data_IF_565197735666
#
_entry.id   IF_565197735666
#
_cell.length_a   1.000
_cell.length_b   1.000
_cell.length_c   1.000
_cell.angle_alpha   90.00
_cell.angle_beta   90.00
_cell.angle_gamma   90.00
#
_symmetry.space_group_name_H-M   'P 1'
#
loop_
_entity.id
_entity.type
_entity.pdbx_description
1 polymer ?
#
# COMPACT_ATOMS: atom_id res chain seq x y z
N UNK A 1 2.69 -28.65 -42.49
CA UNK A 1 2.29 -28.25 -41.05
C UNK A 1 0.52 -27.62 -40.96
N UNK A 2 -0.13 -28.97 -41.00
CA UNK A 2 -1.49 -29.14 -41.01
C UNK A 2 -2.07 -29.26 -39.77
N UNK A 3 -3.22 -28.62 -39.58
CA UNK A 3 -3.94 -28.86 -38.57
C UNK A 3 -3.45 -28.29 -36.44
N UNK A 4 -3.56 -27.14 -36.70
CA UNK A 4 -4.07 -26.75 -35.26
C UNK A 4 -5.15 -26.13 -35.62
N UNK A 5 -6.25 -26.21 -34.81
CA UNK A 5 -7.20 -26.03 -34.53
C UNK A 5 -6.90 -24.20 -34.20
N UNK A 6 -7.36 -22.84 -34.88
CA UNK A 6 -7.52 -22.43 -34.10
C UNK A 6 -8.17 -22.14 -32.66
N UNK A 7 -7.86 -22.32 -31.77
CA UNK A 7 -8.19 -22.18 -30.48
C UNK A 7 -9.15 -21.35 -30.39
N UNK A 8 -10.42 -20.95 -30.26
CA UNK A 8 -10.76 -19.63 -30.18
C UNK A 8 -10.44 -19.53 -28.69
N UNK A 9 -9.75 -18.35 -28.35
CA UNK A 9 -9.28 -17.95 -27.29
C UNK A 9 -10.56 -16.81 -26.87
N UNK A 10 -10.91 -17.57 -25.81
CA UNK A 10 -12.18 -17.58 -25.26
C UNK A 10 -11.18 -16.99 -23.85
N UNK A 11 -11.45 -15.76 -24.16
CA UNK A 11 -11.16 -14.76 -22.73
C UNK A 11 -11.56 -15.67 -21.21
N UNK A 12 -11.22 -16.91 -21.13
CA UNK A 12 -11.36 -17.58 -19.70
C UNK A 12 -10.64 -16.69 -18.87
N UNK A 13 -11.64 -15.96 -17.36
CA UNK A 13 -11.15 -15.27 -16.50
C UNK A 13 -10.55 -16.38 -15.67
N UNK A 14 -9.83 -16.12 -14.48
CA UNK A 14 -9.17 -16.84 -13.39
C UNK A 14 -10.15 -17.83 -12.94
N UNK A 15 -11.45 -17.21 -12.51
CA UNK A 15 -12.34 -17.86 -12.18
C UNK A 15 -13.23 -18.93 -12.54
N UNK A 16 -13.17 -18.53 -14.21
CA UNK A 16 -13.74 -19.78 -14.73
C UNK A 16 -12.79 -20.63 -15.23
N UNK A 17 -11.68 -20.36 -15.44
CA UNK A 17 -10.16 -21.68 -15.11
C UNK A 17 -10.34 -22.22 -13.65
N UNK A 18 -10.84 -21.90 -12.89
CA UNK A 18 -11.32 -22.61 -11.93
C UNK A 18 -11.57 -23.48 -12.15
N UNK A 19 -13.23 -22.79 -12.02
CA UNK A 19 -14.69 -23.94 -12.24
C UNK A 19 -14.71 -25.24 -13.35
N UNK A 20 -13.46 -24.62 -14.15
CA UNK A 20 -13.47 -25.79 -15.23
C UNK A 20 -12.26 -27.00 -15.02
N UNK A 21 -11.23 -26.44 -13.92
CA UNK A 21 -10.34 -27.33 -13.45
C UNK A 21 -10.31 -27.77 -12.19
N UNK A 22 -11.85 -27.61 -11.54
CA UNK A 22 -12.39 -28.42 -10.08
C UNK A 22 -12.87 -29.19 -11.18
N UNK A 23 -13.77 -29.19 -11.88
CA UNK A 23 -14.87 -29.75 -12.43
C UNK A 23 -14.24 -31.16 -13.76
N UNK A 24 -13.01 -30.97 -14.07
CA UNK A 24 -12.97 -31.64 -14.76
C UNK A 24 -12.18 -33.28 -14.27
N UNK A 25 -12.00 -34.03 -15.10
CA UNK A 25 -12.18 -35.48 -14.87
C UNK A 25 -10.41 -35.84 -14.89
N UNK A 26 -9.42 -34.34 -15.24
CA UNK A 26 -7.93 -35.00 -15.86
C UNK A 26 -7.09 -35.16 -14.57
N UNK A 27 -6.45 -36.27 -14.87
CA UNK A 27 -5.14 -36.58 -13.53
C UNK A 27 -3.85 -35.46 -13.29
N UNK A 28 -4.21 -34.29 -14.36
CA UNK A 28 -3.48 -33.12 -13.82
C UNK A 28 -3.96 -31.84 -13.20
N UNK A 29 -5.20 -32.22 -13.19
CA UNK A 29 -6.42 -31.22 -12.35
C UNK A 29 -5.85 -30.64 -11.51
N UNK A 30 -5.12 -31.37 -10.00
CA UNK A 30 -4.80 -30.70 -8.88
C UNK A 30 -3.35 -29.37 -9.17
N UNK A 31 -2.36 -29.94 -10.07
CA UNK A 31 -1.28 -28.69 -10.72
C UNK A 31 -1.79 -27.85 -10.91
N UNK A 32 -2.88 -27.64 -12.08
CA UNK A 32 -3.62 -26.45 -12.50
C UNK A 32 -4.07 -25.84 -11.38
N UNK A 33 -4.86 -26.24 -10.60
CA UNK A 33 -5.57 -26.08 -9.35
C UNK A 33 -4.62 -25.17 -8.56
N UNK A 34 -3.46 -25.69 -8.05
CA UNK A 34 -2.66 -25.02 -7.34
C UNK A 34 -1.96 -23.85 -7.91
N UNK A 35 -1.58 -23.75 -9.45
CA UNK A 35 -1.15 -22.66 -10.27
C UNK A 35 -2.11 -21.64 -10.08
N UNK A 36 -3.50 -21.89 -10.35
CA UNK A 36 -4.42 -20.31 -10.59
C UNK A 36 -4.43 -20.35 -9.55
N UNK A 37 -4.86 -20.94 -8.20
CA UNK A 37 -4.86 -20.51 -6.84
C UNK A 37 -3.49 -19.65 -6.26
N UNK A 38 -2.33 -19.65 -6.64
CA UNK A 38 -1.27 -19.00 -6.38
C UNK A 38 -1.40 -18.29 -7.27
N UNK A 39 -1.70 -17.60 -8.52
CA UNK A 39 -2.12 -16.45 -9.40
C UNK A 39 -3.17 -15.51 -8.11
N UNK A 40 -4.22 -15.94 -7.82
CA UNK A 40 -5.03 -15.05 -7.29
C UNK A 40 -4.47 -14.99 -6.23
N UNK A 41 -3.78 -15.84 -5.53
CA UNK A 41 -3.13 -15.34 -4.01
C UNK A 41 -2.22 -14.18 -4.36
N UNK A 42 -1.22 -13.88 -5.32
CA UNK A 42 -0.09 -12.88 -5.99
C UNK A 42 -1.21 -11.81 -6.45
N UNK A 43 -2.39 -11.56 -6.58
CA UNK A 43 -3.05 -10.37 -7.24
C UNK A 43 -3.49 -10.27 -5.93
N UNK A 44 -4.57 -11.29 -4.73
CA UNK A 44 -4.37 -10.61 -3.30
C UNK A 44 -3.82 -10.35 -2.40
N UNK A 45 -2.92 -10.12 -2.68
CA UNK A 45 -1.61 -9.56 -1.97
C UNK A 45 -0.84 -8.66 -2.69
N UNK A 46 -1.43 -8.05 -3.85
CA UNK A 46 -0.40 -6.91 -4.75
C UNK A 46 0.93 -7.33 -5.25
N UNK A 47 1.23 -9.05 -5.27
CA UNK A 47 2.46 -9.41 -6.01
C UNK A 47 2.48 -9.49 -7.41
N UNK A 48 1.30 -9.42 -8.34
CA UNK A 48 0.99 -9.16 -9.76
C UNK A 48 -0.08 -7.83 -9.52
N UNK A 49 0.34 -6.58 -10.60
CA UNK A 49 0.00 -5.39 -10.83
C UNK A 49 -0.37 -4.92 -12.13
N UNK A 50 -1.28 -4.30 -12.51
CA UNK A 50 -1.74 -4.41 -13.58
C UNK A 50 -0.61 -2.85 -13.59
N UNK A 51 -0.33 -2.32 -15.34
CA UNK A 51 -0.05 -1.13 -15.14
C UNK A 51 -0.42 0.16 -14.63
N UNK A 52 -1.56 0.25 -14.90
CA UNK A 52 -2.29 1.34 -14.15
C UNK A 52 -2.46 1.24 -12.47
N UNK A 53 -2.42 0.48 -12.33
CA UNK A 53 -2.05 0.11 -10.53
C UNK A 53 -0.39 0.90 -10.30
N UNK A 54 0.56 0.20 -11.29
CA UNK A 54 2.14 0.83 -10.71
C UNK A 54 2.25 2.19 -11.04
N UNK A 55 1.33 2.66 -11.96
CA UNK A 55 1.36 4.27 -12.19
C UNK A 55 0.80 4.90 -10.99
N UNK A 56 -0.65 4.30 -10.43
CA UNK A 56 -0.85 4.64 -9.32
C UNK A 56 -0.30 4.47 -7.98
N UNK A 57 0.34 3.70 -7.82
CA UNK A 57 1.59 3.87 -6.97
C UNK A 57 2.89 4.80 -6.67
N UNK A 58 3.04 5.41 -7.84
CA UNK A 58 4.00 6.32 -8.21
C UNK A 58 2.92 7.41 -7.78
N UNK A 59 2.02 7.90 -8.23
CA UNK A 59 0.89 9.31 -8.18
C UNK A 59 1.06 9.46 -6.54
N UNK A 60 0.61 7.64 -5.70
CA UNK A 60 0.29 8.29 -4.27
C UNK A 60 1.71 7.99 -3.48
N UNK A 61 2.52 7.84 -3.79
CA UNK A 61 4.21 7.86 -3.53
C UNK A 61 4.75 9.63 -3.31
N UNK A 62 4.65 10.07 -4.50
CA UNK A 62 4.13 11.69 -4.65
C UNK A 62 3.48 12.39 -3.82
N UNK A 63 2.39 11.92 -3.60
CA UNK A 63 1.01 12.16 -3.17
C UNK A 63 1.43 11.99 -1.29
N UNK A 64 2.06 11.11 -1.06
CA UNK A 64 2.25 10.95 0.33
C UNK A 64 3.33 11.41 1.29
N UNK A 65 4.29 12.33 0.18
CA UNK A 65 5.22 13.37 0.65
C UNK A 65 4.59 14.54 1.26
N UNK A 66 3.42 14.63 1.17
CA UNK A 66 2.53 15.76 1.91
C UNK A 66 1.98 14.77 3.31
N UNK A 67 2.41 15.73 4.81
CA UNK A 67 2.57 15.39 5.68
C UNK A 67 0.75 15.45 6.00
N UNK A 68 -0.02 16.10 5.43
CA UNK A 68 -1.32 16.24 5.78
C UNK A 68 -2.42 14.73 5.22
N UNK A 69 -1.72 14.31 3.90
CA UNK A 69 -2.08 13.55 3.13
C UNK A 69 -2.11 11.97 4.02
N UNK A 70 -0.68 11.99 4.81
CA UNK A 70 -0.31 11.22 5.69
C UNK A 70 -1.13 11.05 7.27
N UNK A 71 -1.37 12.62 7.06
CA UNK A 71 -2.34 11.90 8.67
C UNK A 71 -3.96 11.91 8.28
N UNK A 72 -4.36 12.60 6.90
CA UNK A 72 -5.60 11.95 6.69
C UNK A 72 -5.48 10.12 6.64
N UNK A 73 -4.56 9.38 5.72
CA UNK A 73 -4.58 8.11 5.33
C UNK A 73 -4.90 7.49 7.44
N UNK A 74 -4.28 7.80 8.14
CA UNK A 74 -4.07 7.67 9.21
C UNK A 74 -4.99 7.83 10.09
N UNK A 75 -5.67 8.62 9.96
CA UNK A 75 -7.12 8.88 10.51
C UNK A 75 -8.27 8.33 9.90
N UNK A 76 -7.96 8.03 8.29
CA UNK A 76 -9.44 6.89 8.34
C UNK A 76 -9.06 5.28 8.64
N UNK A 77 -7.94 5.67 8.57
CA UNK A 77 -7.30 3.38 9.19
C UNK A 77 -8.16 3.79 10.56
N UNK A 78 -7.79 4.76 11.35
CA UNK A 78 -7.76 4.67 12.63
C UNK A 78 -9.46 4.45 12.87
N UNK A 79 -10.54 5.00 11.67
CA UNK A 79 -11.69 5.00 11.79
C UNK A 79 -12.34 3.36 11.83
N UNK A 80 -11.47 3.24 10.66
CA UNK A 80 -11.65 1.54 10.10
C UNK A 80 -11.64 0.80 11.31
N UNK A 81 -10.61 0.82 11.95
CA UNK A 81 -10.06 -0.05 12.80
C UNK A 81 -11.46 0.77 14.32
N UNK A 82 -11.73 1.42 14.32
CA UNK A 82 -12.46 1.26 15.73
C UNK A 82 -13.80 1.27 15.55
N UNK A 83 -14.37 0.58 14.18
CA UNK A 83 -15.57 0.62 13.46
C UNK A 83 -15.70 -1.11 13.67
N UNK A 84 -14.21 -1.45 13.82
CA UNK A 84 -14.64 -3.02 13.97
C UNK A 84 -14.20 -3.43 15.48
N UNK A 85 -14.02 -2.62 16.18
CA UNK A 85 -13.33 -2.64 17.52
C UNK A 85 -14.63 -2.32 18.23
N UNK A 86 -15.97 -1.77 17.65
CA UNK A 86 -17.35 -1.38 18.37
C UNK A 86 -16.73 0.48 19.25
N UNK A 87 -15.82 1.22 17.69
CA UNK A 87 -16.12 2.36 18.38
C UNK A 87 -14.95 2.50 19.40
N UNK A 88 -13.97 1.75 19.49
CA UNK A 88 -13.10 2.16 20.06
C UNK A 88 -11.56 2.05 19.67
N UNK A 89 -11.14 3.23 20.29
CA UNK A 89 -9.79 3.13 19.65
C UNK A 89 -8.50 2.63 20.69
N UNK A 90 -8.68 1.90 21.82
CA UNK A 90 -8.14 0.89 22.27
C UNK A 90 -6.90 -0.33 21.69
N UNK A 91 -6.03 -0.13 21.89
CA UNK A 91 -4.38 -0.96 21.33
C UNK A 91 -4.03 -0.35 20.29
N UNK A 92 -4.85 0.42 19.80
CA UNK A 92 -4.70 1.34 18.06
C UNK A 92 -3.66 1.40 17.30
N UNK A 93 -2.33 1.90 18.79
CA UNK A 93 -1.01 2.08 18.26
C UNK A 93 0.18 0.44 18.04
N UNK A 94 -0.34 -0.07 18.76
CA UNK A 94 0.00 -1.77 19.01
C UNK A 94 -0.48 -2.35 17.81
N UNK A 95 -1.50 -2.16 17.58
CA UNK A 95 -1.86 -3.36 16.21
C UNK A 95 -1.36 -2.27 15.04
N UNK A 96 -1.36 -0.73 14.77
CA UNK A 96 -1.18 -0.02 13.53
C UNK A 96 0.93 -0.33 13.69
N UNK A 97 1.94 -0.73 14.57
CA UNK A 97 2.98 -1.02 14.57
C UNK A 97 3.41 -2.35 14.35
N UNK A 98 2.09 -3.53 14.37
CA UNK A 98 2.70 -4.95 14.00
C UNK A 98 2.40 -4.40 12.70
N UNK A 99 1.26 -3.64 11.89
CA UNK A 99 1.08 -4.24 10.32
C UNK A 99 2.25 -3.03 10.26
N UNK A 100 2.94 -2.04 10.27
CA UNK A 100 3.83 -1.39 9.81
C UNK A 100 4.96 -2.25 9.51
N UNK A 101 4.98 -3.61 10.62
CA UNK A 101 6.59 -4.26 10.47
C UNK A 101 8.00 -3.44 11.23
N UNK A 102 8.01 -2.50 11.49
CA UNK A 102 9.02 -1.82 12.48
C UNK A 102 8.63 -1.36 13.77
N UNK A 103 9.31 -1.98 14.81
CA UNK A 103 8.89 -1.17 16.35
C UNK A 103 9.80 -0.24 16.18
N UNK A 104 9.37 1.11 16.79
CA UNK A 104 10.01 2.47 17.29
C UNK A 104 11.25 2.06 17.74
N UNK A 105 11.53 0.83 18.68
CA UNK A 105 12.87 0.51 19.12
C UNK A 105 13.77 -0.03 18.17
N UNK A 106 13.69 -0.86 17.16
CA UNK A 106 14.13 -0.63 16.06
C UNK A 106 14.94 0.47 15.26
N UNK A 107 13.95 1.50 14.98
CA UNK A 107 14.66 3.03 14.74
C UNK A 107 15.21 3.46 15.93
N UNK A 108 15.18 3.54 17.12
CA UNK A 108 16.05 4.01 18.32
C UNK A 108 17.14 3.10 18.47
N UNK A 109 17.71 1.81 18.03
CA UNK A 109 18.96 1.22 18.19
C UNK A 109 19.40 1.58 17.16
N UNK A 110 19.37 2.33 15.77
CA UNK A 110 19.47 2.44 14.77
C UNK A 110 20.25 3.84 14.81
N UNK A 111 19.40 4.89 15.53
CA UNK A 111 19.99 6.09 15.70
C UNK A 111 20.88 6.09 16.95
N UNK A 112 21.04 5.51 17.97
CA UNK A 112 21.84 4.91 19.20
C UNK A 112 23.09 4.97 18.74
N UNK A 113 23.68 3.12 18.02
CA UNK A 113 24.35 3.25 17.26
C UNK A 113 25.07 4.13 16.13
N UNK A 114 23.96 4.89 15.35
CA UNK A 114 24.91 6.01 14.87
C UNK A 114 25.43 7.48 15.29
N UNK A 115 24.92 7.15 17.01
CA UNK A 115 25.39 8.15 17.99
C UNK A 115 24.78 9.33 17.89
N UNK A 116 23.36 9.23 17.27
CA UNK A 116 22.30 9.94 17.52
C UNK A 116 21.74 10.65 18.81
N UNK A 117 21.01 11.84 19.29
CA UNK A 117 20.16 11.31 20.46
C UNK A 117 18.73 11.37 20.52
N UNK A 118 18.24 9.89 21.10
CA UNK A 118 17.19 10.11 20.78
C UNK A 118 15.84 10.60 21.50
N UNK A 119 16.58 11.32 22.68
CA UNK A 119 15.49 11.63 23.96
C UNK A 119 14.49 12.77 23.95
N UNK A 120 13.25 12.95 23.90
CA UNK A 120 12.66 13.59 23.33
C UNK A 120 11.84 14.21 21.86
N UNK A 121 12.08 13.14 20.89
CA UNK A 121 11.79 13.44 19.85
C UNK A 121 10.62 12.35 19.25
N UNK A 122 10.20 12.95 18.91
CA UNK A 122 8.75 12.49 17.73
C UNK A 122 9.07 11.24 17.18
N UNK A 123 8.18 9.92 16.79
CA UNK A 123 8.68 9.44 15.80
C UNK A 123 8.87 9.70 13.95
N UNK A 124 8.20 10.42 14.13
CA UNK A 124 8.40 11.52 12.78
C UNK A 124 9.57 11.97 13.26
N UNK A 125 10.63 12.60 13.93
CA UNK A 125 11.33 13.56 13.53
C UNK A 125 12.91 12.19 13.57
N UNK A 126 12.15 11.20 14.19
CA UNK A 126 13.38 9.84 14.37
C UNK A 126 13.45 9.37 12.92
N UNK A 127 12.31 9.11 12.53
CA UNK A 127 12.14 8.54 10.71
C UNK A 127 12.32 9.68 9.56
N UNK A 128 12.42 11.36 9.78
CA UNK A 128 13.03 11.61 8.95
C UNK A 128 14.85 12.19 8.76
N UNK A 129 15.32 11.33 9.96
CA UNK A 129 17.06 11.38 10.34
C UNK A 129 17.28 10.29 10.41
N UNK A 130 16.66 8.84 9.88
CA UNK A 130 17.29 7.68 9.72
C UNK A 130 16.63 6.99 8.77
N UNK A 131 15.69 7.31 8.05
CA UNK A 131 14.67 6.84 6.71
C UNK A 131 13.36 7.42 6.62
N UNK A 132 13.83 8.44 5.96
CA UNK A 132 12.35 9.54 5.14
C UNK A 132 11.53 9.02 5.02
N UNK A 133 11.68 7.80 3.88
CA UNK A 133 11.05 7.10 3.01
C UNK A 133 9.62 6.21 3.88
N UNK A 134 10.41 5.85 4.72
CA UNK A 134 9.44 5.14 5.78
C UNK A 134 8.25 5.97 6.30
N UNK A 135 7.98 7.48 6.12
CA UNK A 135 7.40 7.65 6.15
C UNK A 135 6.06 7.65 4.90
N UNK A 136 6.61 7.74 3.65
CA UNK A 136 5.55 7.37 3.04
C UNK A 136 4.94 6.05 2.79
N UNK A 137 5.77 4.76 3.29
CA UNK A 137 5.34 3.66 3.37
C UNK A 137 4.41 3.74 4.56
N UNK A 138 4.81 4.12 5.57
CA UNK A 138 3.46 3.91 6.59
C UNK A 138 2.47 4.86 6.31
N UNK A 139 2.10 5.92 5.58
CA UNK A 139 0.86 6.89 4.58
C UNK A 139 0.22 5.65 3.37
N UNK A 140 1.18 4.85 2.64
CA UNK A 140 0.36 4.12 1.90
C UNK A 140 -0.25 2.77 2.23
N UNK A 141 0.46 2.02 3.73
CA UNK A 141 -0.10 1.44 4.52
C UNK A 141 -1.13 1.86 5.54
N UNK A 142 -1.45 2.76 5.52
CA UNK A 142 -2.65 3.23 5.98
C UNK A 142 -3.38 3.46 5.47
N UNK A 143 -3.55 4.11 4.44
CA UNK A 143 -4.85 4.36 2.72
C UNK A 143 -5.22 2.63 2.61
N UNK A 144 -3.95 2.07 2.28
CA UNK A 144 -4.87 0.83 1.61
C UNK A 144 -5.65 0.17 2.89
N UNK A 145 -4.91 0.02 4.01
CA UNK A 145 -5.38 -0.49 5.06
C UNK A 145 -7.32 0.34 5.47
N UNK A 146 -7.47 1.42 5.46
CA UNK A 146 -8.20 2.22 5.39
C UNK A 146 -9.44 1.99 4.10
N UNK A 147 -8.79 1.47 2.55
CA UNK A 147 -9.52 1.36 1.76
C UNK A 147 -10.16 -0.37 2.14
N UNK A 148 -9.84 -1.10 3.14
CA UNK A 148 -10.00 -2.43 3.77
C UNK A 148 -9.36 -2.99 3.01
N UNK A 149 -7.83 -3.36 2.48
CA UNK A 149 -7.11 -4.06 2.25
C UNK A 149 -6.24 -4.87 3.13
N UNK A 150 -6.02 -5.92 2.92
CA UNK A 150 -5.55 -7.00 4.19
C UNK A 150 -4.00 -6.11 4.08
N UNK A 151 -3.24 -6.83 5.54
CA UNK A 151 -2.09 -6.22 5.96
C UNK A 151 -0.85 -6.71 4.84
N UNK A 152 -0.94 -7.87 4.55
CA UNK A 152 0.17 -8.41 3.79
C UNK A 152 0.09 -7.18 1.64
N UNK A 153 -0.89 -7.40 1.28
CA UNK A 153 -1.50 -6.23 0.14
C UNK A 153 -0.73 -4.74 0.65
N UNK A 154 -1.53 -4.25 1.64
CA UNK A 154 -0.97 -3.13 2.29
C UNK A 154 0.59 -2.74 2.31
N UNK A 155 1.50 -3.50 3.10
CA UNK A 155 3.23 -3.64 2.93
C UNK A 155 3.46 -3.96 1.96
N UNK A 156 3.09 -4.64 0.78
CA UNK A 156 3.72 -4.93 -0.54
C UNK A 156 3.57 -3.79 -1.15
N UNK A 157 2.74 -2.99 -1.21
CA UNK A 157 2.71 -1.62 -1.54
C UNK A 157 3.34 -0.58 -1.06
N UNK A 158 3.10 -0.16 -0.01
CA UNK A 158 4.47 0.14 0.93
C UNK A 158 5.68 0.15 0.59
N UNK A 159 6.16 -1.03 0.63
CA UNK A 159 7.21 -1.04 0.23
C UNK A 159 8.00 -1.07 -1.57
N UNK A 160 7.09 -1.24 -2.25
CA UNK A 160 6.94 -0.35 -3.71
C UNK A 160 6.96 0.75 -3.46
N UNK A 161 6.44 2.02 -2.86
CA UNK A 161 5.97 2.95 -2.24
C UNK A 161 7.28 3.57 -2.09
N UNK A 162 8.09 3.00 -1.00
CA UNK A 162 9.46 3.53 -0.67
C UNK A 162 10.48 3.44 -1.50
N UNK A 163 10.45 2.35 -2.20
CA UNK A 163 11.15 2.09 -3.42
C UNK A 163 10.95 3.35 -4.32
N UNK A 164 9.99 3.71 -4.77
CA UNK A 164 10.13 4.65 -5.31
C UNK A 164 10.13 6.29 -5.09
N UNK A 165 9.98 6.24 -3.63
CA UNK A 165 10.40 7.30 -2.88
C UNK A 165 11.78 8.03 -2.99
N UNK A 166 12.65 6.44 -3.03
CA UNK A 166 13.97 6.75 -3.17
C UNK A 166 14.15 6.94 -4.42
N UNK A 167 14.08 6.05 -5.15
CA UNK A 167 14.14 6.79 -6.77
C UNK A 167 13.86 7.69 -7.10
N UNK A 168 12.92 8.38 -6.82
CA UNK A 168 12.49 9.58 -7.45
C UNK A 168 12.53 10.72 -6.39
N UNK A 169 13.42 10.32 -5.14
CA UNK A 169 13.63 11.31 -4.67
C UNK A 169 12.85 12.22 -4.09
N UNK A 170 11.31 11.80 -3.47
CA UNK A 170 10.01 12.07 -3.22
C UNK A 170 10.79 12.76 -1.73
N UNK A 171 10.47 14.40 -1.32
CA UNK A 171 10.33 15.54 -0.35
C UNK A 171 9.41 15.06 0.65
N UNK A 172 9.58 15.36 2.23
CA UNK A 172 8.55 15.42 2.68
C UNK A 172 8.43 16.84 3.22
N UNK A 173 6.91 16.91 2.69
CA UNK A 173 6.85 18.61 2.92
C UNK A 173 5.58 18.71 4.20
N UNK A 174 5.55 19.41 5.10
CA UNK A 174 4.53 19.76 6.15
C UNK A 174 3.54 20.85 5.74
N UNK A 175 2.86 20.38 4.83
CA UNK A 175 1.75 21.62 4.31
C UNK A 175 0.72 21.60 5.48
N UNK A 176 0.68 21.54 6.46
CA UNK A 176 -0.43 21.67 7.40
C UNK A 176 -0.70 23.19 7.69
N UNK A 177 0.32 24.17 7.43
CA UNK A 177 0.44 25.50 7.65
C UNK A 177 1.46 25.95 6.23
N UNK A 178 1.46 26.00 5.60
CA UNK A 178 2.60 26.30 4.57
C UNK A 178 2.21 27.13 3.73
N UNK A 179 2.96 28.37 3.03
CA UNK A 179 2.95 28.87 2.29
C UNK A 179 2.99 28.23 0.68
N UNK A 180 1.31 28.14 -0.12
CA UNK A 180 1.31 27.67 -1.20
C UNK A 180 2.66 27.63 -2.32
N UNK A 181 3.21 28.62 -2.31
CA UNK A 181 4.08 28.94 -3.50
C UNK A 181 5.88 27.94 -3.16
N UNK A 182 5.79 27.38 -2.74
CA UNK A 182 6.85 26.46 -2.03
C UNK A 182 6.26 24.95 -2.33
N UNK A 183 4.81 24.69 -1.92
CA UNK A 183 4.71 23.47 -2.23
C UNK A 183 4.74 22.54 -3.51
N UNK A 184 5.51 21.24 -3.43
CA UNK A 184 6.06 20.10 -4.61
C UNK A 184 4.59 20.34 -5.51
N UNK A 185 5.34 20.21 -6.74
CA UNK A 185 4.34 20.09 -7.69
C UNK A 185 3.62 18.68 -7.45
N UNK A 186 2.39 18.37 -7.10
CA UNK A 186 1.59 17.41 -6.79
C UNK A 186 0.52 16.92 -7.11
N UNK A 187 -0.40 15.84 -8.11
CA UNK A 187 -1.70 16.21 -8.73
C UNK A 187 -2.78 16.64 -7.28
N UNK A 188 -3.33 17.45 -7.34
CA UNK A 188 -4.23 18.23 -6.19
C UNK A 188 -5.24 17.33 -6.70
N UNK A 189 -5.87 16.70 -7.38
CA UNK A 189 -7.00 16.01 -7.48
C UNK A 189 -6.69 14.56 -6.71
N UNK A 190 -5.56 13.48 -6.87
CA UNK A 190 -4.82 13.11 -5.92
C UNK A 190 -4.71 13.35 -4.55
N UNK A 191 -4.59 13.97 -4.08
CA UNK A 191 -4.36 15.03 -2.86
C UNK A 191 -5.77 14.47 -2.39
N UNK A 192 -6.50 15.33 -2.78
CA UNK A 192 -8.11 15.40 -2.48
C UNK A 192 -8.83 13.79 -2.54
N UNK A 193 -8.74 12.94 -3.75
CA UNK A 193 -9.18 11.48 -2.99
C UNK A 193 -8.51 10.64 -2.18
N UNK A 194 -7.23 10.90 -1.61
CA UNK A 194 -6.43 10.24 -0.50
C UNK A 194 -6.88 11.28 0.94
N UNK A 195 -7.02 12.56 1.00
CA UNK A 195 -7.79 13.24 2.48
C UNK A 195 -9.09 12.92 2.57
N UNK A 196 -9.87 12.42 1.53
CA UNK A 196 -11.56 11.90 1.72
C UNK A 196 -11.72 10.52 1.53
N UNK A 197 -10.66 9.94 1.00
CA UNK A 197 -10.85 8.37 0.53
C UNK A 197 -12.05 8.09 -0.73
N UNK A 198 -11.68 9.02 -1.27
CA UNK A 198 -12.88 8.87 -2.55
C UNK A 198 -12.34 7.99 -3.78
N UNK A 199 -13.11 7.02 -3.65
CA UNK A 199 -12.88 5.44 -4.42
C UNK A 199 -13.03 5.80 -5.62
N UNK A 200 -12.30 6.90 -6.70
CA UNK A 200 -12.12 7.45 -8.13
C UNK A 200 -10.76 7.22 -8.22
N UNK A 201 -10.33 7.92 -9.85
CA UNK A 201 -9.05 8.02 -10.14
C UNK A 201 -8.13 7.06 -10.15
N UNK A 202 -7.21 7.76 -9.00
CA UNK A 202 -6.34 6.90 -8.81
C UNK A 202 -6.47 5.73 -7.47
N UNK A 203 -7.53 5.82 -6.96
CA UNK A 203 -7.61 4.75 -6.06
C UNK A 203 -8.70 4.26 -6.25
N UNK A 204 -9.49 4.55 -7.68
CA UNK A 204 -10.39 4.01 -7.99
C UNK A 204 -9.87 2.32 -9.24
N UNK A 205 -8.42 2.04 -9.39
CA UNK A 205 -7.84 0.94 -10.05
C UNK A 205 -7.55 -0.02 -9.00
N UNK A 206 -8.22 -0.14 -7.95
CA UNK A 206 -8.13 -0.63 -6.62
C UNK A 206 -9.46 -1.49 -6.36
N UNK A 207 -10.47 -0.88 -6.86
CA UNK A 207 -11.90 -1.75 -6.57
C UNK A 207 -12.17 -3.01 -7.45
#
# INVERSE_FOLDING_TARGET
>A
IKNNPILDDHYLSVELAKLITLNSRSKVKQKYAKWLFSIEDKVENAELLTYDQVVAVIELTKTLGLVSCQEAAEQQHLKVYEDRNGGNANNWWSYRASILGYSLDRIKDKLQRAGMPIKGKSTRKLLMKSDKYEMIRTGVIDLFMAMGKNDRFARNLGDLAKLFAKELQVEIFDDRGAVPAFAPKVNQEVVNQVKKLEKSGVLGVWN
#
